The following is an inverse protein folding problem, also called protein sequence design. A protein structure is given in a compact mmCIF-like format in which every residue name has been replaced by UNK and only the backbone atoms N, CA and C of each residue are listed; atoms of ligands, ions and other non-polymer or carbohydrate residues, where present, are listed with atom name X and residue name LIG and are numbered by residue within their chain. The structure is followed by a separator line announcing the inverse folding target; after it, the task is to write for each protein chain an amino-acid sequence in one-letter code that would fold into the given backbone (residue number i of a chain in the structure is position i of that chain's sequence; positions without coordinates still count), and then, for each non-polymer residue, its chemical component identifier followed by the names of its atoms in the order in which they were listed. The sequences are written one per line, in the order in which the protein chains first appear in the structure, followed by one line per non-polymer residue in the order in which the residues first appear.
data_IF_261239370263
#
_entry.id   IF_261239370263
#
_cell.length_a   1.000
_cell.length_b   1.000
_cell.length_c   1.000
_cell.angle_alpha   90.00
_cell.angle_beta   90.00
_cell.angle_gamma   90.00
#
_symmetry.space_group_name_H-M   'P 1'
#
loop_
_entity.id
_entity.type
_entity.pdbx_description
1 polymer ?
#
# COMPACT_ATOMS: atom_id res chain seq x y z
N UNK A 1 6.33 -10.71 -2.43
CA UNK A 1 4.99 -10.62 -3.24
C UNK A 1 4.50 -9.19 -3.56
N UNK A 2 3.76 -9.18 -2.43
CA UNK A 2 3.23 -7.71 -1.73
C UNK A 2 4.08 -6.34 -2.36
N UNK A 3 5.93 -6.57 -1.73
CA UNK A 3 6.20 -5.28 -2.20
C UNK A 3 6.76 -4.93 -3.19
N UNK A 4 6.95 -5.87 -4.25
CA UNK A 4 7.04 -6.23 -5.76
C UNK A 4 5.41 -5.42 -6.12
N UNK A 5 4.31 -6.06 -6.09
CA UNK A 5 2.65 -5.80 -6.52
C UNK A 5 3.22 -4.04 -6.55
N UNK A 6 3.84 -3.45 -5.46
CA UNK A 6 3.60 -2.25 -4.95
C UNK A 6 4.04 -1.27 -5.74
N UNK A 7 5.82 -1.74 -6.25
CA UNK A 7 6.54 -1.17 -7.01
C UNK A 7 5.96 -1.49 -8.54
N UNK A 8 5.19 -1.94 -9.03
CA UNK A 8 4.97 -2.40 -10.50
C UNK A 8 3.52 -1.52 -10.41
N UNK A 9 2.99 -1.34 -9.39
CA UNK A 9 1.72 -0.35 -9.33
C UNK A 9 2.80 1.16 -9.59
N UNK A 10 3.48 1.57 -8.51
CA UNK A 10 3.70 2.65 -8.98
C UNK A 10 4.99 2.89 -10.29
N UNK A 11 5.20 2.01 -10.73
CA UNK A 11 5.87 2.21 -12.25
C UNK A 11 5.00 2.21 -13.10
N UNK A 12 3.93 1.63 -12.66
CA UNK A 12 2.64 1.51 -14.10
C UNK A 12 2.45 2.96 -13.99
N UNK A 13 2.20 3.75 -12.51
CA UNK A 13 1.41 5.26 -12.72
C UNK A 13 2.63 6.22 -13.72
N UNK A 14 4.05 5.89 -13.01
CA UNK A 14 4.95 6.62 -13.31
C UNK A 14 5.09 6.57 -14.70
N UNK A 15 4.52 5.83 -15.67
CA UNK A 15 4.56 5.46 -17.01
C UNK A 15 3.77 6.27 -17.37
N UNK A 16 2.13 6.02 -17.13
CA UNK A 16 1.61 6.90 -16.87
C UNK A 16 1.72 8.41 -17.24
N UNK A 17 2.03 8.84 -16.01
CA UNK A 17 2.75 10.62 -15.56
C UNK A 17 3.67 10.93 -17.26
N UNK A 18 4.53 9.98 -17.06
CA UNK A 18 6.09 10.22 -18.23
C UNK A 18 5.12 10.80 -19.60
N UNK A 19 4.51 9.51 -20.11
CA UNK A 19 3.27 9.75 -21.35
C UNK A 19 2.49 11.14 -21.08
N UNK A 20 1.91 11.36 -20.36
CA UNK A 20 1.67 12.77 -20.49
C UNK A 20 2.25 14.36 -20.29
N UNK A 21 3.69 13.81 -20.00
CA UNK A 21 4.21 15.03 -19.96
C UNK A 21 4.57 15.63 -18.50
N UNK A 22 3.84 14.74 -17.40
CA UNK A 22 3.71 15.17 -16.22
C UNK A 22 5.09 15.54 -15.10
N UNK A 23 5.53 15.64 -14.29
CA UNK A 23 6.47 16.06 -13.27
C UNK A 23 6.70 14.72 -13.01
N UNK A 24 7.64 13.87 -12.77
CA UNK A 24 7.57 12.66 -11.78
C UNK A 24 8.11 13.00 -10.63
N UNK A 25 7.20 13.05 -9.72
CA UNK A 25 7.17 13.22 -7.97
C UNK A 25 8.83 12.26 -7.38
N UNK A 26 9.62 12.85 -6.46
CA UNK A 26 10.55 11.77 -6.08
C UNK A 26 9.63 10.61 -5.37
N UNK A 27 8.67 10.65 -4.37
CA UNK A 27 7.91 9.62 -3.84
C UNK A 27 6.50 10.05 -3.75
N UNK A 28 5.64 9.20 -3.77
CA UNK A 28 4.17 9.11 -3.88
C UNK A 28 3.81 8.30 -2.49
N UNK A 29 2.58 9.50 -1.35
CA UNK A 29 2.23 8.36 -0.07
C UNK A 29 1.11 7.83 -0.77
N UNK A 30 1.29 6.35 -0.29
CA UNK A 30 -0.29 5.18 -0.89
C UNK A 30 -0.57 4.34 0.36
N UNK A 31 -2.02 4.64 0.72
CA UNK A 31 -2.46 3.64 2.01
C UNK A 31 -2.43 2.40 0.93
N UNK A 32 -2.37 1.80 1.99
CA UNK A 32 -1.74 -0.08 2.05
C UNK A 32 -2.79 -0.85 2.74
N UNK A 33 -3.88 -1.41 2.40
CA UNK A 33 -4.46 -1.96 3.39
C UNK A 33 -3.99 -3.03 3.89
N UNK A 34 -3.74 -3.51 5.23
CA UNK A 34 -3.12 -4.49 6.11
C UNK A 34 -4.02 -5.62 6.88
N UNK A 35 -4.17 -6.77 6.73
CA UNK A 35 -4.81 -7.70 7.87
C UNK A 35 -4.31 -7.50 9.28
N UNK A 36 -5.36 -7.40 9.76
CA UNK A 36 -5.16 -7.35 11.34
C UNK A 36 -5.86 -8.15 12.15
N UNK A 37 -5.35 -8.65 13.38
CA UNK A 37 -5.46 -9.81 13.87
C UNK A 37 -7.18 -9.31 14.16
N UNK A 38 -8.04 -10.31 14.28
CA UNK A 38 -9.33 -9.89 14.60
C UNK A 38 -9.94 -9.58 15.86
N UNK A 39 -10.41 -8.03 15.56
CA UNK A 39 -10.76 -7.78 17.11
C UNK A 39 -12.84 -8.12 17.50
N UNK A 40 -13.19 -9.06 18.69
CA UNK A 40 -14.37 -8.95 18.56
C UNK A 40 -15.06 -10.44 17.49
N UNK A 41 -16.11 -10.05 17.08
CA UNK A 41 -16.79 -11.74 16.24
C UNK A 41 -16.72 -10.72 14.49
N UNK A 42 -15.21 -10.01 14.18
CA UNK A 42 -15.44 -9.06 13.14
C UNK A 42 -14.28 -9.87 11.80
N UNK A 43 -14.97 -10.95 11.40
CA UNK A 43 -14.27 -11.82 10.40
C UNK A 43 -13.24 -11.27 9.35
N UNK A 44 -13.38 -9.76 9.23
CA UNK A 44 -12.25 -8.79 8.26
C UNK A 44 -12.04 -8.04 9.04
N UNK A 45 -11.39 -7.30 9.97
CA UNK A 45 -10.68 -6.44 10.48
C UNK A 45 -9.61 -5.91 9.45
N UNK A 46 -9.22 -4.76 9.04
CA UNK A 46 -8.67 -3.86 8.02
C UNK A 46 -7.93 -3.01 8.47
N UNK A 47 -6.85 -2.89 8.70
CA UNK A 47 -5.75 -1.92 8.86
C UNK A 47 -4.97 -0.95 8.10
N UNK A 48 -4.63 0.14 7.81
CA UNK A 48 -4.06 0.69 6.65
C UNK A 48 -2.56 1.27 7.76
N UNK A 49 -1.51 0.96 5.99
CA UNK A 49 -0.14 1.64 6.35
C UNK A 49 -0.13 2.80 5.09
N UNK A 50 0.63 3.85 5.46
CA UNK A 50 0.73 4.69 4.59
C UNK A 50 3.00 4.06 3.72
N UNK A 51 2.29 4.33 2.69
CA UNK A 51 4.23 3.84 2.37
C UNK A 51 4.35 4.89 1.29
N UNK A 52 5.79 5.05 1.12
CA UNK A 52 6.48 6.19 0.17
C UNK A 52 6.81 5.60 -0.67
N UNK A 53 6.07 5.25 -2.19
CA UNK A 53 6.78 4.54 -3.40
C UNK A 53 7.73 5.43 -3.86
N UNK A 54 8.92 5.11 -4.23
CA UNK A 54 9.74 5.78 -4.89
C UNK A 54 9.71 5.42 -6.54
N UNK A 55 8.98 7.20 -7.10
CA UNK A 55 8.34 6.92 -7.84
C UNK A 55 10.05 7.54 -9.09
N UNK A 56 11.27 7.76 -8.32
CA UNK A 56 12.20 8.17 -9.45
C UNK A 56 13.19 7.30 -9.50
N UNK A 57 13.44 5.78 -8.59
CA UNK A 57 13.85 4.81 -8.62
C UNK A 57 14.01 3.92 -9.84
N UNK A 58 14.57 3.90 -10.93
CA UNK A 58 14.35 2.96 -11.68
C UNK A 58 14.87 1.62 -11.94
N UNK A 59 15.82 1.92 -10.54
CA UNK A 59 16.45 0.18 -10.52
C UNK A 59 15.33 -0.59 -9.47
N UNK A 60 14.84 -1.38 -10.29
CA UNK A 60 13.55 -2.53 -9.72
C UNK A 60 13.50 -2.71 -8.53
N UNK A 61 14.88 -3.63 -8.67
CA UNK A 61 15.55 -4.20 -7.13
C UNK A 61 15.28 -3.59 -6.71
N UNK A 62 16.08 -2.46 -6.58
CA UNK A 62 16.65 -1.38 -5.19
C UNK A 62 15.14 -0.70 -5.13
N UNK A 63 14.59 -0.17 -5.70
CA UNK A 63 12.64 -0.29 -5.79
C UNK A 63 11.98 -0.84 -4.58
N UNK A 64 12.35 -2.09 -4.83
CA UNK A 64 11.63 -3.59 -4.08
C UNK A 64 12.32 -3.54 -2.74
N UNK A 65 13.56 -3.22 -2.73
CA UNK A 65 14.23 -3.36 -1.29
C UNK A 65 13.76 -1.94 -0.23
N UNK A 66 13.69 -0.94 -0.84
CA UNK A 66 12.78 0.28 -0.51
C UNK A 66 11.72 0.19 -0.05
N UNK A 67 10.73 -0.29 -0.80
CA UNK A 67 9.80 -0.62 -0.20
C UNK A 67 9.07 -2.05 1.12
N UNK A 68 9.93 -2.67 0.66
CA UNK A 68 10.76 -4.23 1.69
C UNK A 68 10.89 -3.53 3.01
N UNK A 69 11.72 -2.30 3.06
CA UNK A 69 12.07 -1.70 4.38
C UNK A 69 10.70 -0.92 5.26
N UNK A 70 10.71 0.01 3.85
CA UNK A 70 8.66 0.99 5.01
C UNK A 70 8.37 -0.15 5.14
N UNK A 71 7.64 -1.57 4.55
CA UNK A 71 6.66 -2.23 5.05
C UNK A 71 6.70 -3.05 6.52
N UNK A 72 7.97 -3.67 6.48
CA UNK A 72 8.95 -4.04 7.42
C UNK A 72 8.68 -3.09 8.86
N UNK A 73 8.80 -1.32 8.28
CA UNK A 73 8.61 -0.74 9.43
C UNK A 73 7.33 -0.70 10.14
N UNK A 74 6.75 -0.43 8.94
CA UNK A 74 5.23 0.49 9.19
C UNK A 74 4.26 -1.12 9.67
N UNK A 75 4.23 -2.28 8.99
CA UNK A 75 3.05 -3.16 9.31
C UNK A 75 2.89 -3.52 11.37
N UNK A 76 3.94 -3.36 11.69
CA UNK A 76 3.26 -3.59 13.39
C UNK A 76 2.36 -2.78 13.99
N UNK A 77 2.47 -1.16 13.23
CA UNK A 77 1.37 -0.48 13.99
C UNK A 77 0.01 -0.74 13.56
N UNK A 78 -0.07 -0.83 12.48
CA UNK A 78 -1.75 -1.00 12.03
C UNK A 78 -2.10 -2.69 12.36
N UNK A 79 -1.10 -3.31 12.51
CA UNK A 79 -1.77 -4.78 13.22
C UNK A 79 -1.89 -4.81 14.64
N UNK A 80 -1.38 -3.78 15.62
CA UNK A 80 -2.10 -3.41 16.52
C UNK A 80 -3.35 -2.50 17.06
N UNK A 81 -3.33 -1.13 15.78
CA UNK A 81 -4.41 -0.62 15.73
C UNK A 81 -5.55 -1.06 15.66
N UNK A 82 -5.47 -1.83 14.86
CA UNK A 82 -6.90 -2.46 14.09
C UNK A 82 -8.08 -2.00 14.12
N UNK A 83 -7.98 -0.76 12.61
CA UNK A 83 -9.45 -0.46 12.45
C UNK A 83 -10.38 -1.46 11.97
N UNK A 84 -11.55 -1.09 12.57
CA UNK A 84 -13.00 -2.41 12.29
C UNK A 84 -13.28 -2.35 11.55
N UNK A 85 -13.75 -2.29 10.43
CA UNK A 85 -15.23 -2.01 9.17
C UNK A 85 -15.67 -2.99 9.52
N UNK A 86 -17.42 -2.99 9.92
CA UNK A 86 -18.25 -3.75 9.84
C UNK A 86 -18.66 -4.26 8.28
N UNK A 87 -18.19 -4.94 7.42
CA UNK A 87 -18.48 -5.68 6.50
C UNK A 87 -20.11 -6.40 6.85
N UNK A 88 -21.18 -5.15 6.96
CA UNK A 88 -22.14 -5.86 6.99
C UNK A 88 -22.85 -6.26 5.56
N UNK A 89 -23.75 -7.43 5.13
CA UNK A 89 -23.59 -7.99 3.58
C UNK A 89 -24.25 -6.90 2.64
N UNK A 90 -24.92 -6.12 3.55
CA UNK A 90 -25.56 -4.72 2.57
C UNK A 90 -24.89 -3.68 1.87
N UNK A 91 -23.59 -3.93 2.03
CA UNK A 91 -22.72 -2.81 1.16
C UNK A 91 -22.05 -3.44 0.06
N UNK A 92 -22.64 -4.78 -0.18
CA UNK A 92 -21.75 -5.24 -1.47
C UNK A 92 -22.30 -5.15 -2.39
N UNK A 93 -23.36 -4.44 -2.82
CA UNK A 93 -24.44 -3.92 -3.58
C UNK A 93 -24.88 -2.71 -4.27
N UNK A 94 -23.84 -1.99 -4.59
CA UNK A 94 -24.03 -0.24 -5.00
C UNK A 94 -23.31 0.25 -5.94
#
# INVERSE_FOLDING_TARGET
MNDAYLVAAGTGLRFILEDRGESILKTIAVPVPVSVTAIGDARSAVGFMIIELPFQETDLERAVAIVAKQTSVAKPSPRAAGTTFPLTLEAALV
#
